data_IF_810466004552
#
_entry.id   IF_810466004552
#
_cell.length_a   1.000
_cell.length_b   1.000
_cell.length_c   1.000
_cell.angle_alpha   90.00
_cell.angle_beta   90.00
_cell.angle_gamma   90.00
#
_symmetry.space_group_name_H-M   'P 1'
#
loop_
_entity.id
_entity.type
_entity.pdbx_description
1 polymer ?
#
# COMPACT_ATOMS: atom_id res chain seq x y z
N UNK A 1 -51.50 -23.19 -6.48
CA UNK A 1 -51.14 -21.37 -6.86
C UNK A 1 -50.41 -20.69 -5.81
N UNK A 2 -49.56 -22.00 -4.81
CA UNK A 2 -48.79 -20.64 -4.05
C UNK A 2 -47.13 -20.25 -4.88
N UNK A 3 -46.81 -21.44 -5.88
CA UNK A 3 -45.50 -20.75 -6.58
C UNK A 3 -45.22 -19.76 -7.47
N UNK A 4 -46.67 -19.02 -8.11
CA UNK A 4 -46.65 -18.06 -8.48
C UNK A 4 -46.05 -16.71 -7.60
N UNK A 5 -46.64 -16.94 -6.42
CA UNK A 5 -46.84 -15.50 -5.51
C UNK A 5 -44.95 -15.56 -5.04
N UNK A 6 -44.59 -16.58 -4.52
CA UNK A 6 -43.15 -17.15 -4.36
C UNK A 6 -42.15 -16.27 -5.43
N UNK A 7 -42.41 -16.79 -6.54
CA UNK A 7 -41.50 -15.84 -7.60
C UNK A 7 -41.65 -14.30 -7.60
N UNK A 8 -42.95 -13.92 -7.48
CA UNK A 8 -43.40 -12.24 -7.61
C UNK A 8 -42.32 -11.81 -6.25
N UNK A 9 -42.57 -12.23 -5.15
CA UNK A 9 -41.68 -11.67 -3.98
C UNK A 9 -40.26 -11.86 -3.90
N UNK A 10 -39.62 -13.39 -4.62
CA UNK A 10 -38.47 -13.08 -4.97
C UNK A 10 -37.86 -11.91 -5.77
N UNK A 11 -38.86 -11.34 -7.16
CA UNK A 11 -38.50 -10.53 -8.19
C UNK A 11 -38.22 -9.34 -7.55
N UNK A 12 -39.51 -9.20 -6.55
CA UNK A 12 -39.51 -7.60 -6.15
C UNK A 12 -38.44 -7.49 -4.96
N UNK A 13 -37.90 -8.21 -4.30
CA UNK A 13 -36.77 -8.15 -3.44
C UNK A 13 -35.36 -8.36 -4.02
N UNK A 14 -35.40 -8.88 -5.60
CA UNK A 14 -34.31 -8.38 -6.28
C UNK A 14 -34.29 -7.39 -7.06
N UNK A 15 -34.97 -6.66 -7.18
CA UNK A 15 -34.94 -5.69 -7.96
C UNK A 15 -35.13 -4.56 -7.11
N UNK A 16 -35.27 -4.40 -5.55
CA UNK A 16 -35.85 -3.96 -4.53
C UNK A 16 -33.66 -3.32 -4.12
N UNK A 17 -33.23 -4.60 -3.95
CA UNK A 17 -31.43 -5.14 -4.14
C UNK A 17 -31.25 -4.11 -4.88
N UNK A 18 -31.08 -4.36 -6.22
CA UNK A 18 -30.86 -3.91 -7.34
C UNK A 18 -30.51 -2.11 -7.52
N UNK A 19 -31.99 -1.76 -6.55
CA UNK A 19 -32.16 -0.14 -6.77
C UNK A 19 -31.19 -0.15 -6.00
N UNK A 20 -30.80 -0.34 -4.83
CA UNK A 20 -30.42 0.16 -3.71
C UNK A 20 -28.66 0.24 -4.17
N UNK A 21 -28.50 -0.73 -4.99
CA UNK A 21 -26.77 -1.66 -4.98
C UNK A 21 -26.84 0.06 -6.42
N UNK A 22 -27.79 0.10 -7.21
CA UNK A 22 -27.68 0.97 -8.42
C UNK A 22 -27.74 2.42 -8.03
N UNK A 23 -28.77 2.89 -6.76
CA UNK A 23 -28.22 4.58 -6.27
C UNK A 23 -26.99 4.47 -5.25
N UNK A 24 -26.52 3.31 -4.76
CA UNK A 24 -25.19 3.60 -4.07
C UNK A 24 -24.37 3.84 -4.41
N UNK A 25 -24.30 2.86 -5.98
CA UNK A 25 -23.09 3.35 -6.83
C UNK A 25 -23.11 4.45 -7.46
N UNK A 26 -24.14 5.10 -7.58
CA UNK A 26 -24.47 6.47 -7.78
C UNK A 26 -24.13 7.45 -6.86
N UNK A 27 -24.25 7.41 -6.00
CA UNK A 27 -24.24 8.14 -4.97
C UNK A 27 -22.52 8.04 -4.33
N UNK A 28 -21.68 7.18 -4.52
CA UNK A 28 -20.35 6.56 -4.42
C UNK A 28 -19.67 7.44 -5.73
N UNK A 29 -20.25 7.69 -6.79
CA UNK A 29 -19.70 8.08 -7.95
C UNK A 29 -19.90 9.24 -8.16
N UNK A 30 -20.48 10.22 -7.46
CA UNK A 30 -20.75 11.34 -7.27
C UNK A 30 -20.07 12.25 -6.51
N UNK A 31 -19.76 11.67 -4.91
CA UNK A 31 -19.12 11.82 -3.59
C UNK A 31 -17.37 11.74 -4.49
N UNK A 32 -17.09 10.63 -5.39
CA UNK A 32 -16.06 10.71 -5.88
C UNK A 32 -15.10 12.00 -6.72
N UNK A 33 -16.49 12.47 -7.36
CA UNK A 33 -16.45 13.19 -8.63
C UNK A 33 -16.41 14.80 -7.88
N UNK A 34 -16.87 14.78 -6.87
CA UNK A 34 -17.23 16.24 -6.15
C UNK A 34 -15.99 16.56 -4.92
N UNK A 35 -15.55 15.14 -4.68
CA UNK A 35 -13.75 15.40 -4.17
C UNK A 35 -13.23 15.90 -5.31
N UNK A 36 -13.05 15.16 -6.47
CA UNK A 36 -11.99 15.73 -7.40
C UNK A 36 -12.03 16.45 -7.56
N UNK A 37 -13.00 17.61 -8.41
CA UNK A 37 -13.49 18.89 -8.47
C UNK A 37 -12.82 20.01 -7.38
N UNK A 38 -13.21 19.33 -5.94
CA UNK A 38 -13.12 20.30 -5.28
C UNK A 38 -10.92 20.14 -4.84
N UNK A 39 -10.47 19.53 -5.03
CA UNK A 39 -9.43 18.78 -5.09
C UNK A 39 -8.79 19.77 -6.23
N UNK A 40 -9.08 19.84 -7.16
CA UNK A 40 -8.63 20.63 -8.30
C UNK A 40 -8.86 22.15 -8.00
N UNK A 41 -9.94 22.52 -7.60
CA UNK A 41 -10.46 23.83 -7.13
C UNK A 41 -9.51 24.50 -6.33
N UNK A 42 -8.77 23.55 -4.90
CA UNK A 42 -8.17 23.87 -4.21
C UNK A 42 -6.55 23.62 -4.50
N UNK A 43 -6.44 23.10 -5.64
CA UNK A 43 -4.69 22.93 -6.04
C UNK A 43 -4.59 24.31 -6.95
N UNK A 44 -5.09 24.45 -7.62
CA UNK A 44 -5.51 25.64 -8.37
C UNK A 44 -5.62 27.13 -7.71
N UNK A 45 -5.83 27.34 -6.48
CA UNK A 45 -6.04 28.40 -5.86
C UNK A 45 -4.23 28.56 -5.31
N UNK A 46 -3.85 26.92 -4.80
CA UNK A 46 -2.87 27.06 -3.99
C UNK A 46 -1.42 27.97 -5.44
N UNK A 47 -1.86 27.57 -6.34
CA UNK A 47 -1.11 27.63 -7.39
C UNK A 47 -0.91 29.10 -7.87
N UNK A 48 -1.91 29.71 -7.44
CA UNK A 48 -2.74 31.34 -7.05
C UNK A 48 -1.02 31.79 -6.09
N UNK A 49 -1.56 31.46 -4.90
CA UNK A 49 -1.02 32.17 -3.44
C UNK A 49 0.36 31.70 -3.33
N UNK A 50 0.88 30.83 -4.11
CA UNK A 50 2.60 30.51 -3.83
C UNK A 50 3.52 31.64 -4.15
N UNK A 51 3.66 32.51 -4.95
CA UNK A 51 4.41 33.35 -6.00
C UNK A 51 4.34 34.82 -4.02
N UNK A 52 3.45 34.09 -3.17
CA UNK A 52 2.53 35.52 -1.71
C UNK A 52 3.23 34.94 -0.95
N UNK A 53 3.03 33.68 -0.38
CA UNK A 53 3.07 32.62 0.85
C UNK A 53 3.62 31.49 0.63
N UNK A 54 5.06 31.16 1.42
CA UNK A 54 5.96 30.43 1.72
C UNK A 54 5.22 29.15 1.98
N UNK A 55 4.39 28.78 2.64
CA UNK A 55 3.47 28.05 2.96
C UNK A 55 2.85 27.57 2.53
N UNK A 56 2.09 28.19 0.98
CA UNK A 56 1.53 27.84 -0.11
C UNK A 56 2.03 27.13 -1.01
N UNK A 57 3.28 27.98 -1.55
CA UNK A 57 4.52 27.03 -2.36
C UNK A 57 5.21 25.82 -1.58
N UNK A 58 5.30 25.62 -0.32
CA UNK A 58 5.73 24.60 0.15
C UNK A 58 4.69 23.82 -0.22
N UNK A 59 3.61 23.40 0.67
CA UNK A 59 2.14 22.97 0.27
C UNK A 59 2.06 22.49 -1.22
N UNK A 60 2.36 23.17 -1.92
CA UNK A 60 2.41 22.72 -3.66
C UNK A 60 3.02 21.64 -4.12
N UNK A 61 4.36 22.27 -3.57
CA UNK A 61 5.36 21.29 -3.61
C UNK A 61 5.17 20.17 -3.36
N UNK A 62 4.77 19.56 -1.97
CA UNK A 62 4.50 18.94 -1.43
C UNK A 62 3.18 17.92 -2.13
N UNK A 63 2.52 18.72 -2.95
CA UNK A 63 1.34 18.01 -3.46
C UNK A 63 1.67 17.47 -4.90
N UNK A 64 2.58 18.35 -5.84
CA UNK A 64 3.16 17.79 -7.10
C UNK A 64 4.26 17.19 -7.05
N UNK A 65 5.13 16.82 -5.68
CA UNK A 65 6.43 16.01 -5.84
C UNK A 65 5.92 14.56 -4.71
N UNK A 66 5.93 15.03 -3.97
CA UNK A 66 5.00 13.73 -2.90
C UNK A 66 3.64 13.20 -3.15
N UNK A 67 2.92 14.33 -3.61
CA UNK A 67 1.21 13.74 -3.43
C UNK A 67 1.40 13.33 -5.39
N UNK A 68 2.49 13.01 -6.17
CA UNK A 68 2.42 13.36 -7.46
C UNK A 68 1.53 13.83 -8.31
N UNK A 69 0.78 15.25 -8.06
CA UNK A 69 0.14 16.17 -8.41
C UNK A 69 -1.61 16.17 -7.74
N UNK A 70 -1.70 15.30 -7.04
CA UNK A 70 -2.79 15.31 -6.32
C UNK A 70 -2.87 15.14 -4.65
N UNK A 71 -3.74 15.56 -3.75
CA UNK A 71 -3.75 15.54 -2.39
C UNK A 71 -5.06 14.69 -2.31
N UNK A 72 -5.37 13.61 -1.34
CA UNK A 72 -4.61 12.70 -0.83
C UNK A 72 -4.18 12.32 -2.07
N UNK A 73 -2.77 11.58 -1.74
CA UNK A 73 -2.02 10.93 -3.34
C UNK A 73 -2.89 9.98 -3.34
N UNK A 74 -2.86 9.85 -5.02
CA UNK A 74 -3.76 8.70 -5.85
C UNK A 74 -2.81 7.67 -6.32
N UNK A 75 -1.78 6.85 -5.60
CA UNK A 75 -1.01 5.68 -6.25
C UNK A 75 -1.22 4.60 -6.88
N UNK A 76 -0.22 4.47 -7.99
CA UNK A 76 -0.34 3.67 -8.92
C UNK A 76 0.66 2.56 -8.28
N UNK A 77 -0.70 1.19 -8.38
CA UNK A 77 0.50 -0.13 -8.29
C UNK A 77 0.67 -1.04 -9.26
N UNK A 78 -0.27 -0.67 -10.11
CA UNK A 78 -0.24 -1.35 -11.57
C UNK A 78 0.40 -1.06 -12.97
N UNK A 79 0.65 -0.07 -13.11
CA UNK A 79 1.68 0.45 -13.90
C UNK A 79 3.24 0.44 -13.76
N UNK A 80 3.76 -0.69 -12.71
CA UNK A 80 5.08 -0.33 -12.93
C UNK A 80 6.43 -1.13 -13.82
N UNK A 81 7.32 -0.43 -13.86
CA UNK A 81 8.61 -0.76 -14.77
C UNK A 81 8.28 -2.74 -14.43
N UNK A 82 8.71 -3.34 -15.92
CA UNK A 82 8.71 -4.69 -15.57
C UNK A 82 9.25 -5.22 -14.62
N UNK A 83 10.93 -5.02 -14.07
CA UNK A 83 11.81 -4.94 -13.54
C UNK A 83 11.11 -5.42 -11.74
N UNK A 84 10.38 -4.20 -11.37
CA UNK A 84 9.69 -3.82 -10.36
C UNK A 84 8.34 -4.49 -9.98
N UNK A 85 7.87 -5.20 -10.96
CA UNK A 85 6.72 -5.64 -10.76
C UNK A 85 6.50 -7.30 -9.79
N UNK A 86 7.61 -7.69 -9.95
CA UNK A 86 7.65 -9.00 -8.86
C UNK A 86 7.40 -8.83 -7.17
N UNK A 87 8.03 -7.63 -6.94
CA UNK A 87 8.04 -7.06 -5.74
C UNK A 87 6.55 -6.94 -5.13
N UNK A 88 5.72 -6.83 -5.67
CA UNK A 88 3.98 -6.40 -5.77
C UNK A 88 3.54 -7.98 -5.49
N UNK A 89 4.24 -8.94 -6.36
CA UNK A 89 3.51 -10.41 -6.06
C UNK A 89 4.03 -10.87 -5.25
N UNK A 90 5.30 -10.98 -5.05
CA UNK A 90 5.82 -11.63 -3.50
C UNK A 90 5.18 -11.24 -2.50
N UNK A 91 4.84 -9.88 -2.05
CA UNK A 91 3.91 -9.10 -0.99
C UNK A 91 2.97 -10.31 -0.92
N UNK A 92 1.45 -10.43 -2.31
CA UNK A 92 0.45 -11.24 -1.89
C UNK A 92 0.89 -12.70 -1.61
N UNK A 93 2.13 -12.92 -2.20
CA UNK A 93 2.25 -14.41 -1.68
C UNK A 93 2.27 -14.56 -0.59
N UNK A 94 2.76 -13.95 -0.11
CA UNK A 94 3.93 -14.00 1.36
C UNK A 94 2.51 -13.81 2.58
N UNK A 95 2.30 -12.71 2.34
CA UNK A 95 1.24 -12.09 3.30
C UNK A 95 0.54 -12.62 4.38
N UNK A 96 -0.27 -13.74 3.68
CA UNK A 96 -1.38 -14.81 4.37
C UNK A 96 -0.62 -15.46 5.49
N UNK A 97 1.09 -15.66 5.05
CA UNK A 97 1.89 -16.10 6.43
C UNK A 97 2.02 -15.37 7.64
N UNK A 98 1.86 -14.17 7.34
CA UNK A 98 2.23 -13.35 8.48
C UNK A 98 1.15 -13.28 9.62
N UNK A 99 0.38 -13.42 9.66
CA UNK A 99 -0.71 -13.32 10.94
C UNK A 99 -0.96 -15.16 11.35
N UNK A 100 -0.79 -15.32 12.41
CA UNK A 100 -1.16 -16.45 13.35
C UNK A 100 -2.76 -16.45 13.65
N UNK A 101 -3.84 -17.62 13.99
CA UNK A 101 -4.87 -17.45 14.38
C UNK A 101 -4.27 -18.62 15.82
N UNK A 102 -3.14 -18.82 15.89
CA UNK A 102 -2.75 -19.60 17.27
C UNK A 102 -1.54 -18.65 17.92
N UNK A 103 -1.69 -17.70 18.28
CA UNK A 103 -0.24 -17.19 18.86
C UNK A 103 0.08 -18.07 20.13
N UNK A 104 1.58 -18.48 20.02
CA UNK A 104 2.41 -18.93 20.90
C UNK A 104 2.58 -17.66 21.98
N UNK A 105 2.94 -18.60 23.26
CA UNK A 105 3.89 -18.11 24.16
C UNK A 105 5.16 -19.01 24.08
N UNK A 106 5.47 -19.46 23.63
CA UNK A 106 6.73 -20.11 23.33
C UNK A 106 7.44 -19.57 22.46
N UNK A 107 8.65 -19.45 23.01
CA UNK A 107 9.82 -18.50 22.13
C UNK A 107 10.25 -19.51 21.35
N UNK A 108 10.66 -20.39 21.19
CA UNK A 108 10.90 -21.58 20.28
C UNK A 108 10.10 -21.66 19.00
N UNK A 109 8.92 -21.53 19.51
CA UNK A 109 8.03 -21.53 18.23
C UNK A 109 8.03 -20.42 17.95
N UNK A 110 8.17 -19.49 18.33
CA UNK A 110 7.97 -18.15 17.62
C UNK A 110 9.21 -17.83 16.86
N UNK A 111 10.49 -18.29 17.33
CA UNK A 111 11.59 -17.94 16.33
C UNK A 111 11.74 -18.71 15.03
N UNK A 112 10.88 -19.92 15.35
CA UNK A 112 10.97 -20.55 13.99
C UNK A 112 9.72 -20.03 13.10
N UNK A 113 8.87 -19.76 13.81
CA UNK A 113 7.88 -18.75 13.28
C UNK A 113 7.98 -17.64 12.32
N UNK A 114 9.05 -17.06 12.83
CA UNK A 114 10.00 -15.78 12.32
C UNK A 114 11.03 -15.86 11.16
N UNK A 115 11.44 -16.92 11.25
CA UNK A 115 12.23 -17.73 10.66
C UNK A 115 11.96 -18.38 9.54
N UNK A 116 10.92 -18.99 9.31
CA UNK A 116 10.25 -19.66 8.01
C UNK A 116 9.95 -18.73 7.65
N UNK A 117 9.12 -17.14 7.68
CA UNK A 117 8.60 -16.38 7.18
C UNK A 117 9.61 -15.76 6.36
N UNK A 118 10.53 -15.17 7.08
CA UNK A 118 11.80 -14.64 6.51
C UNK A 118 12.79 -15.73 5.43
N UNK A 119 12.98 -16.71 5.70
CA UNK A 119 13.43 -17.77 5.15
C UNK A 119 12.39 -17.39 3.30
N UNK A 120 11.34 -18.31 3.73
CA UNK A 120 10.58 -18.03 2.38
C UNK A 120 10.48 -16.69 2.12
N UNK A 121 10.19 -15.88 2.41
CA UNK A 121 10.62 -14.27 1.63
C UNK A 121 11.65 -14.15 0.99
N UNK A 122 12.63 -14.20 1.64
CA UNK A 122 14.33 -14.06 1.08
C UNK A 122 14.45 -14.89 -0.25
N UNK A 123 14.32 -16.24 -0.33
CA UNK A 123 13.89 -17.28 -1.24
C UNK A 123 13.70 -16.42 -2.17
N UNK A 124 11.93 -16.34 -2.45
CA UNK A 124 10.56 -15.56 -3.28
C UNK A 124 11.51 -14.58 -3.87
N UNK A 125 12.33 -13.43 -3.17
CA UNK A 125 13.20 -12.42 -3.77
C UNK A 125 14.64 -12.58 -4.46
N UNK A 126 15.22 -13.90 -3.71
CA UNK A 126 16.39 -14.01 -4.92
C UNK A 126 16.31 -14.43 -6.10
N UNK A 127 15.18 -15.33 -6.28
CA UNK A 127 15.30 -16.05 -7.26
C UNK A 127 13.97 -15.37 -8.53
N UNK A 128 13.26 -14.05 -8.15
CA UNK A 128 12.36 -13.77 -8.89
C UNK A 128 12.65 -11.95 -9.42
N UNK A 129 13.90 -11.10 -8.66
CA UNK A 129 13.96 -10.23 -8.24
C UNK A 129 15.86 -10.09 -8.86
N UNK A 130 15.57 -9.00 -10.46
CA UNK A 130 16.97 -9.07 -10.79
C UNK A 130 17.56 -7.89 -10.34
N UNK A 131 18.58 -7.55 -9.28
CA UNK A 131 19.34 -6.52 -8.61
C UNK A 131 19.69 -5.23 -9.60
N UNK A 132 20.63 -5.85 -10.58
CA UNK A 132 20.96 -4.94 -12.12
C UNK A 132 19.68 -3.86 -12.54
N UNK A 133 18.65 -4.40 -12.88
CA UNK A 133 17.64 -3.70 -13.44
C UNK A 133 16.83 -3.16 -12.86
N UNK A 134 16.59 -3.40 -11.43
CA UNK A 134 16.34 -2.53 -9.94
C UNK A 134 16.84 -1.51 -9.89
N UNK A 135 18.47 -1.73 -9.99
CA UNK A 135 19.28 -0.40 -9.90
C UNK A 135 19.36 0.49 -10.62
N UNK A 136 19.29 0.03 -12.01
CA UNK A 136 18.86 1.10 -13.27
C UNK A 136 17.62 1.83 -13.05
N UNK A 137 16.47 1.22 -12.68
CA UNK A 137 15.19 2.04 -12.67
C UNK A 137 15.00 2.77 -11.71
N UNK A 138 16.11 2.73 -10.22
CA UNK A 138 15.89 3.82 -9.52
C UNK A 138 16.95 4.78 -9.91
N UNK A 139 18.33 4.16 -10.13
CA UNK A 139 19.21 5.27 -10.86
C UNK A 139 18.67 6.58 -11.77
N UNK A 140 17.53 5.81 -12.70
CA UNK A 140 16.47 6.76 -13.58
C UNK A 140 15.88 7.45 -12.82
N UNK A 141 15.56 6.95 -11.78
CA UNK A 141 14.55 8.09 -10.78
C UNK A 141 15.10 8.92 -9.94
N UNK A 142 16.43 8.69 -9.84
CA UNK A 142 16.86 9.66 -8.98
C UNK A 142 17.40 10.64 -9.63
N UNK A 143 17.82 10.60 -10.85
CA UNK A 143 18.34 11.16 -12.21
C UNK A 143 17.38 12.46 -12.41
N UNK A 144 15.95 12.04 -11.95
CA UNK A 144 14.57 12.99 -12.31
C UNK A 144 14.16 12.66 -13.65
N UNK A 145 14.33 11.30 -14.33
CA UNK A 145 13.26 10.80 -15.51
C UNK A 145 12.14 9.72 -15.22
N UNK A 146 11.28 11.00 -14.58
CA UNK A 146 10.13 10.37 -14.43
C UNK A 146 8.83 9.82 -15.23
N UNK A 147 9.40 9.99 -16.43
CA UNK A 147 8.71 9.55 -17.83
C UNK A 147 8.87 8.17 -17.85
N UNK A 148 10.20 7.64 -17.49
CA UNK A 148 9.93 6.24 -16.82
C UNK A 148 9.75 5.23 -15.67
N UNK A 149 10.07 6.23 -14.71
CA UNK A 149 9.23 5.29 -13.17
C UNK A 149 8.76 6.81 -12.92
N UNK A 150 7.43 7.00 -13.27
CA UNK A 150 6.26 8.42 -12.72
C UNK A 150 6.20 8.05 -11.59
N UNK A 151 5.55 9.37 -11.00
CA UNK A 151 5.84 9.72 -9.30
C UNK A 151 4.84 9.02 -8.42
N UNK A 152 3.85 8.62 -9.41
CA UNK A 152 2.41 7.89 -8.37
C UNK A 152 2.48 6.56 -8.64
N UNK A 153 3.46 5.91 -9.20
CA UNK A 153 4.00 4.32 -9.24
C UNK A 153 5.23 4.61 -8.74
N UNK A 154 6.04 5.26 -8.28
CA UNK A 154 6.93 5.66 -7.73
C UNK A 154 6.84 5.43 -5.86
N UNK A 155 5.75 5.86 -5.68
CA UNK A 155 5.18 6.12 -4.82
C UNK A 155 4.15 4.80 -4.30
N UNK A 156 4.03 4.23 -5.46
CA UNK A 156 3.00 2.71 -4.94
C UNK A 156 4.54 1.71 -4.71
N UNK A 157 5.50 2.04 -5.57
CA UNK A 157 6.71 0.97 -5.15
C UNK A 157 7.25 1.19 -3.88
N UNK A 158 7.55 2.56 -2.83
CA UNK A 158 8.03 3.15 -1.79
C UNK A 158 6.93 2.42 -0.79
N UNK A 159 5.69 2.10 -0.85
CA UNK A 159 4.66 1.92 -0.46
C UNK A 159 5.29 0.10 0.08
N UNK A 160 4.94 -0.63 -0.80
CA UNK A 160 5.36 -1.83 -1.49
C UNK A 160 7.05 -2.63 -0.84
N UNK A 161 7.74 -1.43 -0.96
CA UNK A 161 9.25 -1.61 0.12
C UNK A 161 9.18 -1.64 1.23
N UNK A 162 8.38 -0.52 1.64
CA UNK A 162 8.30 -0.31 3.04
C UNK A 162 7.48 -1.48 4.07
N UNK A 163 6.35 -2.03 3.68
CA UNK A 163 5.64 -3.30 4.11
C UNK A 163 5.75 -4.25 3.89
N UNK A 164 7.10 -4.46 2.89
CA UNK A 164 7.90 -5.69 2.80
C UNK A 164 9.02 -5.37 3.69
N UNK A 165 9.27 -4.83 3.87
CA UNK A 165 10.24 -4.72 5.06
C UNK A 165 9.97 -4.65 6.27
N UNK A 166 8.56 -4.21 6.60
CA UNK A 166 7.90 -4.14 7.92
C UNK A 166 7.75 -5.80 8.12
N UNK A 167 6.84 -6.41 7.39
CA UNK A 167 7.15 -7.70 7.18
C UNK A 167 7.74 -8.82 7.87
N UNK A 168 8.74 -8.50 6.75
CA UNK A 168 10.09 -9.19 7.35
C UNK A 168 10.99 -8.93 8.45
N UNK A 169 10.76 -7.70 8.73
CA UNK A 169 11.27 -7.39 10.46
C UNK A 169 10.70 -7.80 11.46
N UNK A 170 8.94 -8.22 11.54
CA UNK A 170 8.37 -8.89 12.41
C UNK A 170 8.46 -10.36 11.90
N UNK A 171 7.73 -10.71 10.85
CA UNK A 171 8.23 -11.94 10.83
C UNK A 171 7.18 -12.87 11.06
N UNK A 172 5.97 -12.27 12.19
CA UNK A 172 4.75 -13.42 12.54
C UNK A 172 4.04 -12.00 13.34
N UNK A 173 2.46 -12.10 12.97
CA UNK A 173 1.66 -11.39 14.19
C UNK A 173 0.92 -12.24 14.90
N UNK A 174 0.38 -11.91 16.03
CA UNK A 174 1.33 -10.94 17.11
C UNK A 174 2.54 -11.03 16.69
N UNK A 175 3.21 -9.16 17.03
CA UNK A 175 4.66 -9.36 17.22
C UNK A 175 5.14 -10.10 18.18
N UNK A 176 6.15 -10.58 18.41
CA UNK A 176 6.55 -11.64 19.66
C UNK A 176 8.08 -11.15 19.58
N UNK A 177 8.40 -10.86 21.58
CA UNK A 177 9.24 -10.34 21.92
C UNK A 177 10.68 -11.04 21.59
N UNK A 178 11.15 -11.63 20.73
CA UNK A 178 11.83 -12.09 19.96
C UNK A 178 12.18 -11.38 18.86
N UNK A 179 11.13 -10.93 18.37
CA UNK A 179 11.44 -9.61 17.21
C UNK A 179 11.49 -8.78 17.48
N UNK A 180 10.35 -8.14 18.80
CA UNK A 180 10.97 -6.91 19.16
C UNK A 180 12.17 -6.53 19.79
N UNK A 181 12.91 -7.75 20.56
CA UNK A 181 13.98 -7.41 20.94
C UNK A 181 15.62 -7.14 20.10
N UNK A 182 15.14 -7.84 18.55
CA UNK A 182 16.37 -7.74 17.61
C UNK A 182 16.18 -6.21 17.15
N UNK A 183 18.09 -5.72 17.51
CA UNK A 183 18.35 -3.96 17.74
C UNK A 183 19.01 -4.39 15.90
N UNK A 184 19.54 -5.15 15.21
CA UNK A 184 20.09 -5.16 13.88
C UNK A 184 19.54 -6.53 13.28
N UNK A 185 19.38 -6.07 11.73
CA UNK A 185 18.23 -7.30 11.23
C UNK A 185 18.88 -6.69 9.77
N UNK A 186 19.51 -8.36 9.35
CA UNK A 186 19.99 -8.27 7.89
C UNK A 186 18.65 -8.75 6.67
N UNK A 187 18.65 -6.99 6.08
CA UNK A 187 17.50 -7.57 5.14
C UNK A 187 18.01 -7.87 3.83
N UNK A 188 17.33 -9.16 3.05
CA UNK A 188 18.14 -9.72 1.97
C UNK A 188 18.42 -8.45 1.16
N UNK A 189 19.42 -7.99 -0.19
CA UNK A 189 19.80 -7.13 -0.81
C UNK A 189 18.77 -6.26 -2.06
N UNK A 190 17.58 -7.34 -2.26
CA UNK A 190 16.34 -6.95 -3.05
C UNK A 190 15.82 -5.41 -2.64
N UNK A 191 15.62 -6.41 -0.70
CA UNK A 191 14.64 -4.85 -0.24
C UNK A 191 15.86 -3.76 0.24
N UNK A 192 16.83 -3.90 0.32
CA UNK A 192 17.77 -3.32 0.95
C UNK A 192 18.21 -2.05 -0.17
N UNK A 193 18.87 -2.46 -1.66
CA UNK A 193 18.82 -1.63 -2.58
C UNK A 193 18.45 -0.80 -2.77
N UNK A 194 16.90 -0.95 -3.26
CA UNK A 194 15.83 0.23 -3.62
C UNK A 194 15.52 1.09 -2.16
N UNK A 195 15.68 0.69 -1.12
CA UNK A 195 15.22 1.39 0.06
C UNK A 195 16.27 2.59 0.51
N UNK A 196 17.75 2.41 -0.17
CA UNK A 196 18.58 3.93 -0.47
C UNK A 196 18.35 5.20 -0.65
N UNK A 197 17.45 4.28 -2.38
CA UNK A 197 17.28 5.27 -3.09
C UNK A 197 15.78 6.13 -2.86
N UNK A 198 14.98 5.22 -2.30
CA UNK A 198 13.87 5.46 -1.40
C UNK A 198 13.99 6.43 -0.54
N UNK A 199 15.12 6.45 0.74
CA UNK A 199 15.49 7.30 1.75
C UNK A 199 16.07 8.47 1.24
N UNK A 200 16.58 8.58 0.17
CA UNK A 200 17.17 9.96 -0.10
C UNK A 200 16.33 10.68 -1.08
N UNK A 201 15.25 9.91 -1.63
CA UNK A 201 14.38 10.80 -2.14
C UNK A 201 13.02 11.26 -1.40
N UNK A 202 13.00 10.73 -0.21
CA UNK A 202 11.74 11.04 0.57
C UNK A 202 12.25 11.98 1.61
N UNK A 203 13.54 11.81 2.00
CA UNK A 203 14.59 12.60 3.20
C UNK A 203 14.12 11.98 4.49
N UNK A 204 13.29 10.66 4.81
CA UNK A 204 13.44 9.86 5.90
C UNK A 204 14.94 8.90 5.81
N UNK A 205 14.70 8.56 7.08
CA UNK A 205 16.06 7.71 7.94
C UNK A 205 15.41 6.20 8.40
N UNK A 206 13.99 6.23 8.53
CA UNK A 206 13.32 4.87 8.96
C UNK A 206 14.01 3.99 8.11
N UNK A 207 14.03 2.78 9.10
CA UNK A 207 14.20 1.31 8.31
C UNK A 207 13.34 0.40 8.11
N UNK A 208 11.92 0.67 7.66
CA UNK A 208 10.90 0.12 7.27
C UNK A 208 9.96 0.73 6.86
N UNK A 209 10.10 2.31 6.66
CA UNK A 209 8.89 3.22 6.41
C UNK A 209 8.46 4.22 7.41
N UNK A 210 7.21 4.64 6.98
CA UNK A 210 6.59 5.68 8.33
C UNK A 210 4.97 5.72 7.96
N UNK A 211 4.38 6.41 8.39
CA UNK A 211 2.97 6.88 8.13
C UNK A 211 2.95 7.06 6.69
N UNK A 212 3.60 7.85 5.97
CA UNK A 212 3.34 8.15 4.39
C UNK A 212 3.67 7.33 3.62
N UNK A 213 4.86 6.60 3.62
CA UNK A 213 4.82 4.85 3.22
C UNK A 213 3.48 3.98 3.61
N UNK A 214 3.61 3.79 4.56
CA UNK A 214 2.35 2.53 5.09
C UNK A 214 0.92 2.72 5.07
N UNK A 215 0.41 4.24 4.99
CA UNK A 215 -0.57 4.52 5.28
C UNK A 215 -0.87 5.50 4.27
N UNK A 216 -0.47 6.52 4.25
CA UNK A 216 -0.63 7.44 3.03
C UNK A 216 -0.81 7.15 1.61
N UNK A 217 0.13 6.52 1.46
CA UNK A 217 0.39 6.05 -0.55
C UNK A 217 -0.26 4.95 -0.58
N UNK A 218 -0.34 3.86 0.68
CA UNK A 218 -0.89 2.39 0.56
C UNK A 218 -2.71 2.87 0.08
N UNK A 219 -3.14 3.59 -0.30
CA UNK A 219 -4.36 3.84 -1.46
C UNK A 219 -4.29 3.96 -2.16
N UNK A 220 -5.24 3.32 -3.29
CA UNK A 220 -5.14 3.21 -4.63
C UNK A 220 -6.17 4.50 -5.50
N UNK A 221 -5.82 4.42 -7.23
CA UNK A 221 -6.65 5.45 -7.50
C UNK A 221 -8.19 5.64 -7.63
N UNK A 222 -8.92 4.03 -6.68
CA UNK A 222 -10.37 4.07 -5.99
C UNK A 222 -10.52 3.88 -4.98
N UNK A 223 -9.40 4.98 -3.85
CA UNK A 223 -9.31 4.96 -2.88
C UNK A 223 -9.74 3.66 -1.52
N UNK A 224 -8.76 2.72 -1.91
CA UNK A 224 -8.65 1.43 -1.36
C UNK A 224 -7.05 0.85 -0.79
N UNK A 225 -7.17 0.50 0.01
CA UNK A 225 -5.90 0.37 1.15
C UNK A 225 -5.47 -1.10 0.28
N UNK A 226 -3.93 -0.88 -0.84
CA UNK A 226 -3.72 -2.19 -1.29
C UNK A 226 -3.26 -3.14 -1.08
N UNK A 227 -2.30 -2.43 0.13
CA UNK A 227 -1.69 -3.76 1.25
C UNK A 227 -1.89 -3.94 2.40
N UNK A 228 -2.54 -5.31 2.13
CA UNK A 228 -3.50 -5.30 3.99
C UNK A 228 -2.81 -6.66 3.93
N UNK A 229 -2.69 -6.85 5.72
CA UNK A 229 -1.68 -7.75 6.40
C UNK A 229 -2.53 -8.60 7.23
N UNK A 230 -3.92 -8.87 7.30
CA UNK A 230 -4.37 -9.62 8.23
C UNK A 230 -5.26 -10.44 7.29
N UNK A 231 -5.10 -11.08 5.81
CA UNK A 231 -5.80 -11.20 4.80
C UNK A 231 -6.19 -12.39 5.02
N UNK A 232 -5.27 -13.41 5.88
CA UNK A 232 -5.97 -14.59 6.14
C UNK A 232 -6.13 -15.25 7.66
N UNK A 233 -7.24 -13.91 8.24
CA UNK A 233 -7.59 -13.81 9.33
C UNK A 233 -9.04 -13.85 9.22
N UNK A 234 -9.68 -14.09 10.58
CA UNK A 234 -11.15 -13.82 10.61
C UNK A 234 -11.80 -12.67 10.23
N UNK A 235 -12.78 -12.33 9.66
CA UNK A 235 -13.68 -11.39 9.55
C UNK A 235 -13.25 -10.08 10.37
N UNK A 236 -13.64 -10.38 11.57
CA UNK A 236 -13.67 -9.66 12.78
C UNK A 236 -12.22 -8.76 12.88
N UNK A 237 -10.96 -9.72 12.83
CA UNK A 237 -9.55 -9.06 12.73
C UNK A 237 -9.67 -8.09 11.30
N UNK A 238 -9.75 -8.38 10.49
CA UNK A 238 -9.63 -7.94 9.19
C UNK A 238 -10.62 -6.07 9.40
N UNK A 239 -11.58 -6.86 9.69
CA UNK A 239 -12.71 -5.11 9.91
C UNK A 239 -12.14 -4.25 11.09
N UNK A 240 -10.97 -5.02 11.93
CA UNK A 240 -10.47 -4.24 12.86
C UNK A 240 -9.30 -3.16 12.55
N UNK A 241 -8.46 -3.80 11.67
CA UNK A 241 -7.29 -3.41 10.42
C UNK A 241 -8.46 -2.51 9.63
N UNK A 242 -9.25 -2.85 9.17
CA UNK A 242 -9.51 -1.08 7.81
C UNK A 242 -10.61 -0.32 9.26
N UNK A 243 -10.54 -0.49 10.35
CA UNK A 243 -11.02 0.70 11.21
C UNK A 243 -9.53 1.53 11.68
N UNK A 244 -8.91 0.85 12.05
CA UNK A 244 -7.49 1.37 12.54
C UNK A 244 -6.80 2.32 11.49
N UNK A 245 -7.00 2.36 10.27
CA UNK A 245 -5.90 3.06 8.93
C UNK A 245 -7.21 3.84 8.28
#
# INVERSE_FOLDING_TARGET
MPFCTMIFIILFYLSGVLLVLITSMFWIRRQKTADESGNHSRIQHLKNLKTRHETASDLLELVQIDGAGAWPPRTDFESWPSPLRPYHDIYFNIIPLLSTAEPSLDDAVNKKLVGDFRSRMRKMLAERINLAHVKEIMAAAEAGKWDIFPRDTYNGFYCCIAVSRHAYRWGTIPVVEFAQREQVLELPPELDLPWDYLQRNFGVTAASGNNTANVLLNINKRGERVYKINVAMSSLIRSSEETFF
#
